data_IF_169533193139
#
_entry.id   IF_169533193139
#
_cell.length_a   1.000
_cell.length_b   1.000
_cell.length_c   1.000
_cell.angle_alpha   90.00
_cell.angle_beta   90.00
_cell.angle_gamma   90.00
#
_symmetry.space_group_name_H-M   'P 1'
#
loop_
_entity.id
_entity.type
_entity.pdbx_description
1 polymer ?
#
# COMPACT_ATOMS: atom_id res chain seq x y z
N UNK A 1 -3.90 -11.26 -27.82
CA UNK A 1 -2.92 -12.19 -27.12
C UNK A 1 -1.84 -10.90 -26.78
N UNK A 2 -1.25 -10.18 -27.61
CA UNK A 2 -0.34 -9.52 -27.50
C UNK A 2 -0.42 -8.20 -26.91
N UNK A 3 -1.65 -7.89 -26.25
CA UNK A 3 -2.34 -6.82 -25.31
C UNK A 3 -1.34 -7.56 -23.61
N UNK A 4 -2.18 -8.61 -23.51
CA UNK A 4 -1.88 -9.67 -22.13
C UNK A 4 0.02 -9.31 -22.04
N UNK A 5 0.41 -9.80 -23.22
CA UNK A 5 1.98 -10.21 -23.02
C UNK A 5 2.86 -8.20 -22.59
N UNK A 6 1.97 -7.61 -23.48
CA UNK A 6 2.59 -6.07 -23.15
C UNK A 6 1.97 -5.86 -21.63
N UNK A 7 0.93 -5.86 -21.14
CA UNK A 7 0.77 -5.85 -19.82
C UNK A 7 1.75 -6.55 -18.64
N UNK A 8 2.04 -7.74 -19.01
CA UNK A 8 2.83 -8.68 -18.14
C UNK A 8 4.18 -8.21 -18.17
N UNK A 9 4.67 -7.78 -19.11
CA UNK A 9 6.57 -6.98 -19.30
C UNK A 9 6.01 -5.80 -18.57
N UNK A 10 4.82 -4.71 -18.32
CA UNK A 10 5.56 -3.53 -17.46
C UNK A 10 5.28 -3.81 -16.21
N UNK A 11 4.86 -5.02 -15.68
CA UNK A 11 4.86 -5.39 -14.20
C UNK A 11 6.07 -6.09 -13.49
N UNK A 12 7.07 -6.17 -14.52
CA UNK A 12 8.03 -6.82 -14.51
C UNK A 12 9.15 -5.24 -14.11
N UNK A 13 8.17 -4.15 -13.83
CA UNK A 13 9.26 -2.96 -13.83
C UNK A 13 10.07 -3.39 -12.24
N UNK A 14 11.24 -3.75 -12.31
CA UNK A 14 12.84 -3.63 -11.71
C UNK A 14 12.32 -2.64 -10.49
N UNK A 15 11.47 -3.16 -9.42
CA UNK A 15 11.59 -2.32 -7.85
C UNK A 15 12.93 -2.44 -7.33
N UNK A 16 13.15 -0.89 -8.23
CA UNK A 16 14.47 -0.08 -7.02
C UNK A 16 13.89 0.48 -5.49
N UNK A 17 14.63 -0.08 -5.00
CA UNK A 17 14.25 -0.32 -3.53
C UNK A 17 14.26 1.30 -3.13
N UNK A 18 13.22 2.32 -2.99
CA UNK A 18 12.75 3.22 -2.62
C UNK A 18 13.50 4.08 -1.74
N UNK A 19 13.85 5.30 -2.06
CA UNK A 19 14.68 6.44 -1.62
C UNK A 19 13.82 6.82 -0.26
N UNK A 20 14.81 6.47 0.89
CA UNK A 20 14.31 6.58 2.75
C UNK A 20 14.83 7.54 3.07
N UNK A 21 14.39 8.81 3.80
CA UNK A 21 15.31 9.87 4.90
C UNK A 21 14.74 9.36 6.29
N UNK A 22 16.03 9.62 7.15
CA UNK A 22 15.92 10.10 8.35
C UNK A 22 16.45 10.83 9.49
N UNK A 23 16.71 11.38 10.16
CA UNK A 23 17.18 12.35 11.38
C UNK A 23 17.28 11.44 11.97
N UNK A 24 18.70 11.48 11.72
CA UNK A 24 19.28 10.84 12.93
C UNK A 24 20.29 11.58 14.03
N UNK A 25 19.84 12.74 14.07
CA UNK A 25 20.47 13.63 14.95
C UNK A 25 19.44 13.60 16.39
N UNK A 26 18.94 12.83 17.25
CA UNK A 26 18.87 12.62 18.00
C UNK A 26 19.04 11.01 18.22
N UNK A 27 19.46 10.80 20.23
CA UNK A 27 20.22 9.59 20.49
C UNK A 27 18.96 9.13 20.00
N UNK A 28 19.24 8.03 20.11
CA UNK A 28 18.40 6.30 20.12
C UNK A 28 17.09 6.49 18.85
N UNK A 29 17.34 6.94 17.67
CA UNK A 29 16.36 7.22 16.55
C UNK A 29 16.48 5.94 16.16
N UNK A 30 15.36 5.35 15.39
CA UNK A 30 15.12 4.16 14.32
C UNK A 30 14.84 4.57 12.89
N UNK A 31 16.04 3.95 11.84
CA UNK A 31 16.03 4.35 10.94
C UNK A 31 15.43 3.30 10.03
N UNK A 32 14.71 3.32 8.56
CA UNK A 32 14.28 2.11 8.14
C UNK A 32 15.18 2.57 6.62
N UNK A 33 15.38 1.63 5.77
CA UNK A 33 15.73 1.23 4.60
C UNK A 33 15.33 -0.15 3.74
N UNK A 34 14.78 0.25 2.58
CA UNK A 34 14.45 -1.15 1.65
C UNK A 34 15.67 -1.71 1.53
N UNK A 35 15.42 -2.94 1.57
CA UNK A 35 16.86 -3.94 0.50
C UNK A 35 16.98 -3.63 -0.68
N UNK A 36 18.32 -3.51 -1.09
CA UNK A 36 18.64 -2.93 -2.48
C UNK A 36 17.96 -1.50 -2.64
N UNK A 37 17.53 -0.40 -1.83
CA UNK A 37 17.19 0.71 -1.70
C UNK A 37 18.32 1.74 -1.23
N UNK A 38 17.86 3.30 -0.75
CA UNK A 38 18.93 3.89 -0.64
C UNK A 38 18.21 5.02 0.83
N UNK A 39 19.38 4.79 1.78
CA UNK A 39 19.21 5.56 2.89
C UNK A 39 19.81 6.80 2.92
N UNK A 40 19.05 8.43 3.39
CA UNK A 40 19.71 9.39 3.23
C UNK A 40 20.00 9.81 4.92
N UNK A 41 20.96 9.64 5.84
CA UNK A 41 20.96 9.71 7.10
C UNK A 41 21.42 11.42 7.49
N UNK A 42 20.61 11.64 8.55
CA UNK A 42 20.95 14.00 8.46
C UNK A 42 21.81 13.37 9.81
N UNK A 43 22.83 13.64 10.09
CA UNK A 43 23.53 13.05 11.11
C UNK A 43 23.94 14.48 12.01
N UNK A 44 24.23 15.38 11.44
CA UNK A 44 24.03 16.87 11.98
C UNK A 44 23.89 18.02 11.21
N UNK A 45 23.55 19.29 11.55
CA UNK A 45 23.08 20.38 10.44
C UNK A 45 24.32 20.64 9.93
N UNK A 46 25.29 20.66 10.41
CA UNK A 46 26.33 20.99 9.54
C UNK A 46 27.97 20.56 9.63
N UNK A 47 28.54 19.97 9.07
CA UNK A 47 29.83 18.70 9.77
C UNK A 47 31.05 20.06 8.83
N UNK A 48 31.27 21.14 7.93
CA UNK A 48 32.62 21.69 8.26
C UNK A 48 33.29 22.63 9.42
N UNK A 49 31.77 22.35 10.66
CA UNK A 49 32.20 23.35 11.80
C UNK A 49 32.74 22.22 12.56
N UNK A 50 32.92 20.96 12.26
CA UNK A 50 33.29 20.05 13.40
C UNK A 50 34.49 19.54 13.08
N UNK A 51 35.62 19.24 14.27
CA UNK A 51 37.04 19.20 13.75
C UNK A 51 37.16 17.25 13.40
N UNK A 52 36.19 16.69 13.68
CA UNK A 52 36.23 15.40 13.55
C UNK A 52 35.03 14.77 14.58
N UNK A 53 34.69 13.82 13.02
CA UNK A 53 33.24 12.54 13.99
C UNK A 53 34.02 11.61 13.11
N UNK A 54 33.09 10.60 13.52
CA UNK A 54 33.58 9.36 13.37
C UNK A 54 32.06 8.33 13.73
N UNK A 55 31.78 7.58 12.37
CA UNK A 55 30.44 6.81 12.55
C UNK A 55 31.33 5.47 12.67
N UNK A 56 30.67 4.74 14.00
CA UNK A 56 30.83 3.39 14.45
C UNK A 56 29.94 2.70 13.76
N UNK A 57 30.21 1.41 13.34
CA UNK A 57 29.42 -0.26 13.33
C UNK A 57 29.45 -1.25 14.52
N UNK A 58 29.19 -1.20 15.37
CA UNK A 58 29.94 -2.08 16.82
C UNK A 58 31.18 -1.44 16.98
N UNK A 59 32.04 -2.11 16.95
CA UNK A 59 33.56 -1.95 16.99
C UNK A 59 34.19 -0.63 15.73
N UNK A 60 33.83 -1.40 14.70
CA UNK A 60 34.58 -1.20 13.52
C UNK A 60 34.30 0.67 13.07
N UNK A 61 35.00 1.70 12.75
CA UNK A 61 35.14 2.67 12.22
C UNK A 61 34.46 2.56 11.47
N UNK A 62 33.74 2.91 10.09
CA UNK A 62 33.27 2.54 9.21
C UNK A 62 33.27 3.83 7.94
N UNK A 63 32.94 5.22 8.70
CA UNK A 63 33.43 6.62 8.20
C UNK A 63 34.10 7.28 9.51
N UNK A 64 34.93 8.00 8.69
CA UNK A 64 35.53 9.16 9.52
C UNK A 64 35.87 10.82 8.55
N UNK A 65 35.67 11.42 9.41
CA UNK A 65 35.56 12.92 9.13
C UNK A 65 36.48 13.75 9.58
N UNK A 66 37.64 14.49 9.36
CA UNK A 66 38.61 14.98 10.09
C UNK A 66 38.98 16.52 9.10
N UNK A 67 39.01 17.69 9.88
CA UNK A 67 39.79 18.55 9.15
C UNK A 67 39.05 19.16 7.66
N UNK A 68 37.92 18.88 7.54
CA UNK A 68 36.90 18.79 6.38
C UNK A 68 37.32 17.92 5.28
N UNK A 69 37.89 17.35 5.42
CA UNK A 69 38.38 15.67 5.07
C UNK A 69 37.76 14.46 5.34
N UNK A 70 37.39 13.76 4.42
CA UNK A 70 37.02 12.13 4.80
C UNK A 70 38.57 11.26 4.86
N UNK A 71 38.08 10.81 6.06
CA UNK A 71 39.78 10.18 6.19
C UNK A 71 39.72 8.58 6.11
N UNK A 72 38.47 8.10 6.02
CA UNK A 72 38.09 6.69 6.24
C UNK A 72 36.26 6.57 5.66
N UNK A 73 35.96 5.54 4.88
CA UNK A 73 34.93 5.18 4.41
C UNK A 73 35.14 4.06 3.98
N UNK A 74 34.68 2.63 4.53
CA UNK A 74 34.48 1.52 4.53
C UNK A 74 33.62 1.46 3.24
N UNK A 75 33.13 2.18 3.09
CA UNK A 75 31.29 1.71 2.13
C UNK A 75 31.51 2.84 1.13
N UNK A 76 32.56 3.41 0.90
CA UNK A 76 33.11 4.77 -0.38
C UNK A 76 32.06 4.01 -1.52
N UNK A 77 32.04 3.50 -2.18
CA UNK A 77 31.83 2.52 -3.37
C UNK A 77 30.10 3.12 -3.45
N UNK A 78 29.63 2.79 -2.24
CA UNK A 78 28.19 3.13 -2.58
C UNK A 78 27.91 4.22 -1.41
N UNK A 79 28.34 4.68 -0.85
CA UNK A 79 28.04 5.98 0.46
C UNK A 79 28.78 7.17 0.10
N UNK A 80 27.71 7.95 0.10
CA UNK A 80 28.28 9.75 -0.24
C UNK A 80 27.87 10.48 1.11
N UNK A 81 28.78 11.20 1.75
CA UNK A 81 28.57 11.86 2.59
C UNK A 81 28.75 13.69 1.83
N UNK A 82 28.10 14.74 2.76
CA UNK A 82 27.55 15.69 1.68
C UNK A 82 27.88 16.84 3.49
N UNK A 83 28.82 17.48 3.56
CA UNK A 83 29.44 18.23 4.56
C UNK A 83 28.55 20.00 5.04
N UNK A 84 28.04 19.98 3.81
CA UNK A 84 27.13 21.33 4.05
C UNK A 84 26.08 21.02 4.51
N UNK A 85 25.26 19.76 4.81
CA UNK A 85 24.17 19.36 5.10
C UNK A 85 23.73 18.61 5.93
N UNK A 86 25.33 17.55 6.27
CA UNK A 86 25.89 16.79 7.25
C UNK A 86 24.74 15.51 7.00
N UNK A 87 24.43 15.35 5.33
CA UNK A 87 24.28 13.87 5.29
C UNK A 87 24.83 13.12 4.87
N UNK A 88 24.84 11.89 5.15
CA UNK A 88 25.02 10.43 4.95
C UNK A 88 23.95 9.54 4.10
N UNK A 89 24.52 9.38 2.67
CA UNK A 89 23.75 8.69 1.48
C UNK A 89 24.45 7.18 1.62
N UNK A 90 23.76 5.97 1.73
CA UNK A 90 23.93 4.85 1.54
C UNK A 90 23.08 4.23 0.73
N UNK A 91 23.61 3.76 -0.48
CA UNK A 91 22.75 2.92 -1.56
C UNK A 91 23.18 1.82 -1.32
N UNK A 92 22.22 0.91 -2.23
CA UNK A 92 22.26 -0.55 -2.75
C UNK A 92 22.13 -1.21 -1.34
N UNK A 93 21.53 -0.93 -0.43
CA UNK A 93 21.16 -0.96 0.77
C UNK A 93 21.10 -2.80 1.26
N UNK A 94 21.79 -3.57 1.76
CA UNK A 94 22.08 -5.05 2.39
C UNK A 94 21.75 -5.27 3.41
N UNK A 95 21.34 -6.51 3.79
CA UNK A 95 20.52 -6.96 5.62
C UNK A 95 21.95 -6.75 6.19
N UNK A 96 23.24 -6.94 6.08
CA UNK A 96 24.14 -6.56 7.01
C UNK A 96 24.97 -5.12 7.29
N UNK A 97 23.75 -4.20 6.51
CA UNK A 97 23.80 -2.62 6.79
C UNK A 97 22.32 -2.56 7.77
N UNK A 98 21.92 -3.59 8.50
CA UNK A 98 21.23 -3.37 9.76
C UNK A 98 21.88 -3.54 10.97
N UNK A 99 21.59 -2.48 11.57
CA UNK A 99 22.19 -2.56 12.98
C UNK A 99 22.55 -1.12 13.42
N UNK A 100 23.24 -1.12 15.37
CA UNK A 100 23.58 -0.06 15.64
C UNK A 100 24.63 0.77 14.84
N UNK A 101 24.70 2.20 15.07
CA UNK A 101 25.38 2.64 14.43
C UNK A 101 25.20 4.15 15.69
N UNK A 102 26.76 4.32 15.58
CA UNK A 102 27.29 4.74 16.82
C UNK A 102 28.04 6.34 15.94
N UNK A 103 27.31 7.55 16.39
CA UNK A 103 28.45 8.71 15.86
C UNK A 103 29.01 9.23 16.95
N UNK A 104 30.27 9.81 17.20
CA UNK A 104 30.85 10.34 17.84
C UNK A 104 31.85 11.56 17.47
N UNK A 105 31.20 12.47 18.06
CA UNK A 105 32.08 14.33 17.67
C UNK A 105 33.23 14.59 18.51
N UNK A 106 34.02 14.69 18.29
CA UNK A 106 35.26 15.19 18.92
C UNK A 106 35.61 16.76 18.60
N UNK A 107 36.33 17.07 19.45
CA UNK A 107 36.87 18.25 19.22
C UNK A 107 38.58 18.25 18.86
N UNK A 108 39.41 19.62 18.47
CA UNK A 108 40.12 19.45 18.25
C UNK A 108 41.55 18.68 19.21
N UNK A 109 41.66 18.47 20.49
CA UNK A 109 42.38 18.07 20.96
C UNK A 109 42.06 16.35 21.28
N UNK A 110 40.70 16.36 20.61
CA UNK A 110 40.95 14.61 20.71
C UNK A 110 39.63 14.21 22.01
N UNK A 111 38.88 15.23 22.31
CA UNK A 111 38.20 15.09 23.16
C UNK A 111 36.83 14.64 23.18
N UNK A 112 36.05 13.85 23.39
CA UNK A 112 34.47 13.57 22.98
C UNK A 112 33.87 13.88 23.50
N UNK A 113 32.93 14.95 22.52
CA UNK A 113 31.92 15.98 22.75
C UNK A 113 30.36 15.51 23.22
N UNK A 114 30.43 14.49 22.18
CA UNK A 114 28.94 13.94 22.17
C UNK A 114 29.11 12.34 21.60
N UNK A 115 28.43 11.86 21.83
CA UNK A 115 27.56 10.53 21.48
C UNK A 115 26.11 10.18 20.87
N UNK A 116 25.86 10.08 19.69
CA UNK A 116 24.28 9.56 19.44
C UNK A 116 24.44 7.80 18.91
N UNK A 117 23.41 7.33 19.42
CA UNK A 117 23.32 6.28 18.51
C UNK A 117 21.82 6.21 17.80
N UNK A 118 22.34 5.70 16.60
CA UNK A 118 20.97 5.07 15.64
C UNK A 118 20.89 3.62 15.74
N UNK A 119 19.59 3.03 15.06
CA UNK A 119 19.07 1.89 14.78
C UNK A 119 19.19 1.37 13.13
N UNK A 120 19.56 1.17 12.27
CA UNK A 120 19.17 1.21 11.10
C UNK A 120 18.41 -0.55 10.74
N UNK A 121 17.34 -0.35 10.14
CA UNK A 121 16.63 -1.52 9.57
C UNK A 121 16.45 -1.65 8.80
N UNK A 122 16.41 -2.64 7.84
CA UNK A 122 17.23 -2.90 5.98
C UNK A 122 15.52 -4.14 6.32
N UNK A 123 14.52 -3.51 5.50
CA UNK A 123 13.59 -4.32 5.33
C UNK A 123 13.63 -5.05 3.90
N UNK A 124 12.92 -6.16 3.39
CA UNK A 124 13.02 -6.74 2.55
C UNK A 124 11.56 -6.17 1.96
N UNK A 125 11.09 -5.57 0.57
CA UNK A 125 10.16 -5.25 0.09
C UNK A 125 9.58 -6.18 -0.37
N UNK A 126 8.09 -6.87 0.20
CA UNK A 126 7.53 -7.69 0.33
C UNK A 126 6.42 -7.55 -0.95
N UNK A 127 6.32 -6.54 -1.33
CA UNK A 127 5.12 -5.70 -2.38
C UNK A 127 5.45 -6.52 -3.80
N UNK A 128 6.48 -7.44 -4.37
CA UNK A 128 6.25 -8.04 -5.40
C UNK A 128 5.71 -9.10 -5.20
N UNK A 129 5.83 -10.24 -4.21
CA UNK A 129 4.93 -11.35 -3.60
C UNK A 129 3.67 -11.27 -3.38
N UNK A 130 3.42 -10.17 -3.05
CA UNK A 130 2.27 -9.78 -2.55
C UNK A 130 1.23 -9.61 -4.22
N UNK A 131 1.64 -9.01 -5.01
CA UNK A 131 1.71 -8.37 -5.99
C UNK A 131 1.33 -9.45 -7.23
N UNK A 132 2.30 -10.74 -7.20
CA UNK A 132 2.48 -12.08 -8.24
C UNK A 132 1.47 -12.40 -7.48
N UNK A 133 0.95 -12.98 -6.29
CA UNK A 133 -0.31 -13.62 -5.31
C UNK A 133 -1.70 -13.29 -5.81
N UNK A 134 -1.90 -11.74 -5.90
CA UNK A 134 -3.14 -10.91 -6.49
C UNK A 134 -3.14 -11.38 -8.04
N UNK A 135 -2.30 -11.18 -8.88
CA UNK A 135 -1.74 -11.19 -10.35
C UNK A 135 -2.40 -12.92 -10.48
N UNK A 136 -2.05 -13.83 -10.02
CA UNK A 136 -2.45 -15.07 -9.81
C UNK A 136 -4.03 -15.01 -9.55
N UNK A 137 -4.78 -15.29 -8.57
CA UNK A 137 -5.75 -14.99 -8.28
C UNK A 137 -6.74 -14.71 -9.60
N UNK A 138 -6.64 -13.24 -10.01
CA UNK A 138 -7.18 -12.59 -11.26
C UNK A 138 -7.43 -13.40 -12.10
N UNK A 139 -6.34 -13.85 -12.59
CA UNK A 139 -5.86 -15.13 -13.50
C UNK A 139 -6.82 -16.04 -13.63
N UNK A 140 -6.91 -16.98 -12.28
CA UNK A 140 -7.87 -18.03 -12.02
C UNK A 140 -9.43 -17.43 -12.07
N UNK A 141 -9.61 -16.12 -11.58
CA UNK A 141 -10.81 -15.71 -11.68
C UNK A 141 -11.91 -15.76 -12.74
N UNK A 142 -10.81 -15.42 -13.96
CA UNK A 142 -11.10 -15.00 -14.80
C UNK A 142 -11.11 -16.34 -16.29
N UNK A 143 -10.31 -17.26 -15.94
CA UNK A 143 -10.41 -18.79 -16.25
C UNK A 143 -11.93 -19.65 -15.95
N UNK A 144 -12.09 -19.05 -14.63
CA UNK A 144 -13.38 -19.77 -14.08
C UNK A 144 -15.01 -19.03 -14.73
N UNK A 145 -14.80 -17.60 -14.90
CA UNK A 145 -15.60 -17.22 -15.31
C UNK A 145 -16.15 -17.53 -16.69
N UNK A 146 -14.73 -17.66 -17.58
CA UNK A 146 -14.74 -17.89 -18.89
C UNK A 146 -15.62 -19.56 -19.39
N UNK A 147 -14.65 -20.31 -18.44
CA UNK A 147 -15.65 -21.91 -18.09
C UNK A 147 -16.55 -22.23 -17.95
N UNK A 148 -17.88 -21.13 -17.08
CA UNK A 148 -18.68 -20.91 -17.04
C UNK A 148 -19.41 -20.35 -17.79
N UNK A 149 -18.87 -19.69 -18.20
CA UNK A 149 -19.61 -18.77 -19.76
C UNK A 149 -20.06 -19.53 -21.02
N UNK A 150 -18.84 -20.44 -20.93
CA UNK A 150 -18.44 -21.00 -22.34
C UNK A 150 -19.90 -22.53 -22.11
N UNK A 151 -19.97 -23.26 -20.91
CA UNK A 151 -20.87 -24.14 -20.75
C UNK A 151 -22.57 -23.45 -20.39
N UNK A 152 -22.49 -22.25 -20.07
CA UNK A 152 -23.70 -21.46 -20.32
C UNK A 152 -24.30 -21.60 -21.63
N UNK A 153 -23.44 -21.10 -22.85
CA UNK A 153 -23.65 -20.95 -24.07
C UNK A 153 -23.73 -22.39 -24.72
N UNK A 154 -23.30 -23.40 -24.16
CA UNK A 154 -23.52 -25.08 -24.70
C UNK A 154 -24.47 -25.34 -24.38
N UNK A 155 -25.45 -25.05 -22.76
CA UNK A 155 -26.60 -25.35 -22.42
C UNK A 155 -27.96 -24.67 -22.91
N UNK A 156 -27.29 -23.06 -23.57
CA UNK A 156 -28.36 -22.40 -24.64
C UNK A 156 -28.82 -23.22 -25.82
N UNK A 157 -27.27 -23.69 -26.52
CA UNK A 157 -27.48 -24.20 -27.66
C UNK A 157 -28.07 -25.51 -27.69
N UNK A 158 -28.52 -26.83 -26.86
CA UNK A 158 -29.25 -27.73 -26.70
C UNK A 158 -30.66 -27.45 -25.91
N UNK A 159 -31.23 -26.27 -25.97
CA UNK A 159 -32.43 -26.56 -26.01
C UNK A 159 -33.11 -27.36 -27.55
N UNK A 160 -33.57 -28.70 -27.35
CA UNK A 160 -34.49 -28.98 -28.33
C UNK A 160 -35.52 -28.16 -29.04
N UNK A 161 -35.26 -27.61 -30.50
CA UNK A 161 -35.88 -27.22 -31.36
C UNK A 161 -37.31 -27.55 -31.03
N UNK A 162 -38.28 -27.33 -30.00
CA UNK A 162 -39.85 -27.70 -30.10
C UNK A 162 -40.27 -27.21 -31.42
N UNK A 163 -40.24 -28.92 -32.13
CA UNK A 163 -41.36 -28.42 -33.72
C UNK A 163 -42.63 -28.16 -33.35
N UNK A 164 -43.25 -26.69 -33.49
CA UNK A 164 -44.56 -26.12 -33.67
C UNK A 164 -45.42 -26.65 -34.58
N UNK A 165 -45.91 -28.26 -34.18
CA UNK A 165 -46.98 -28.64 -34.97
C UNK A 165 -48.49 -27.82 -34.75
N UNK A 166 -48.56 -27.07 -35.76
CA UNK A 166 -49.47 -25.63 -36.15
C UNK A 166 -50.43 -27.54 -36.51
N UNK A 167 -51.22 -27.82 -35.71
CA UNK A 167 -52.70 -28.35 -35.58
C UNK A 167 -53.54 -27.75 -34.72
N UNK A 168 -54.53 -27.05 -35.06
CA UNK A 168 -55.90 -27.18 -34.87
C UNK A 168 -56.33 -27.48 -33.54
N UNK A 169 -56.67 -26.61 -32.74
CA UNK A 169 -58.20 -26.87 -31.81
C UNK A 169 -58.82 -25.53 -32.03
N UNK A 170 -59.39 -25.39 -32.41
CA UNK A 170 -60.97 -24.58 -31.98
C UNK A 170 -61.75 -24.00 -31.23
N UNK A 171 -62.32 -23.11 -30.61
CA UNK A 171 -63.07 -22.77 -29.66
C UNK A 171 -63.53 -23.57 -28.65
N UNK A 172 -63.30 -23.20 -27.59
CA UNK A 172 -64.08 -23.16 -26.40
C UNK A 172 -63.33 -22.92 -24.74
N UNK A 173 -63.13 -21.11 -24.82
CA UNK A 173 -62.60 -21.06 -23.32
C UNK A 173 -62.76 -19.51 -23.14
N UNK A 174 -63.76 -19.04 -23.64
CA UNK A 174 -64.37 -17.37 -23.43
C UNK A 174 -64.96 -16.91 -22.42
N UNK A 175 -65.84 -18.36 -22.06
CA UNK A 175 -67.10 -17.58 -20.97
C UNK A 175 -66.60 -17.84 -19.68
N UNK A 176 -65.36 -18.14 -18.81
CA UNK A 176 -65.29 -17.87 -17.64
C UNK A 176 -64.54 -17.16 -16.90
N UNK A 177 -63.40 -16.03 -17.77
CA UNK A 177 -62.91 -14.83 -17.10
C UNK A 177 -63.82 -13.60 -17.34
N UNK A 178 -65.33 -13.48 -17.30
CA UNK A 178 -65.60 -12.20 -17.20
C UNK A 178 -66.71 -12.51 -16.33
N UNK A 179 -66.72 -13.53 -15.71
CA UNK A 179 -67.66 -14.06 -13.84
C UNK A 179 -66.73 -13.37 -12.76
N UNK A 180 -65.71 -13.35 -12.47
CA UNK A 180 -64.50 -12.83 -11.73
C UNK A 180 -64.04 -11.50 -11.27
N UNK A 181 -64.70 -11.04 -12.21
CA UNK A 181 -63.94 -9.46 -12.37
C UNK A 181 -65.41 -8.33 -11.50
N UNK A 182 -66.59 -8.69 -11.56
CA UNK A 182 -67.82 -7.90 -10.54
C UNK A 182 -67.95 -8.47 -9.23
N UNK A 183 -66.60 -9.18 -8.66
CA UNK A 183 -67.15 -9.48 -7.26
C UNK A 183 -66.07 -8.79 -6.45
N UNK A 184 -65.22 -7.65 -6.59
CA UNK A 184 -64.37 -7.29 -5.68
C UNK A 184 -63.84 -6.09 -5.69
N UNK A 185 -65.17 -5.13 -6.13
CA UNK A 185 -65.56 -3.76 -5.76
C UNK A 185 -66.50 -3.01 -5.40
N UNK A 186 -66.54 -3.94 -4.03
CA UNK A 186 -67.47 -3.60 -2.62
C UNK A 186 -66.38 -4.36 -1.46
N UNK A 187 -65.58 -4.08 -1.10
CA UNK A 187 -65.08 -3.35 0.45
C UNK A 187 -63.97 -2.08 0.75
N UNK A 188 -64.69 -1.02 1.43
CA UNK A 188 -63.94 -0.68 2.47
C UNK A 188 -62.66 0.16 2.38
N UNK A 189 -62.72 1.73 2.31
CA UNK A 189 -62.08 2.58 3.08
C UNK A 189 -61.64 2.50 3.95
N UNK A 190 -61.17 2.84 4.67
CA UNK A 190 -60.41 3.67 6.44
C UNK A 190 -59.30 4.28 5.95
N UNK A 191 -59.61 5.47 6.45
CA UNK A 191 -58.98 6.86 6.53
C UNK A 191 -58.15 7.12 7.42
N UNK A 192 -57.22 7.48 7.20
CA UNK A 192 -55.65 7.77 7.64
C UNK A 192 -55.79 8.64 8.65
N UNK A 193 -55.67 8.32 9.99
CA UNK A 193 -55.08 9.65 11.15
C UNK A 193 -53.95 10.20 11.26
N UNK A 194 -53.79 11.58 10.83
CA UNK A 194 -52.08 12.23 10.64
C UNK A 194 -51.94 12.23 12.68
N UNK A 195 -50.80 11.14 12.77
CA UNK A 195 -50.72 11.96 14.27
C UNK A 195 -49.45 12.51 13.93
N UNK A 196 -49.54 13.87 14.64
CA UNK A 196 -48.75 14.81 15.02
C UNK A 196 -47.40 14.58 15.47
N UNK A 197 -46.08 14.83 15.64
CA UNK A 197 -44.71 14.63 16.21
C UNK A 197 -44.66 16.05 16.66
N UNK A 198 -44.69 16.00 18.18
CA UNK A 198 -44.05 17.51 19.09
C UNK A 198 -42.52 17.27 18.92
N UNK A 199 -41.97 18.30 18.71
CA UNK A 199 -40.31 18.79 18.54
C UNK A 199 -40.27 19.55 20.22
N UNK A 200 -39.68 18.44 21.19
CA UNK A 200 -39.33 18.92 22.50
C UNK A 200 -37.94 19.49 22.28
N UNK A 201 -38.08 21.10 22.80
CA UNK A 201 -37.21 21.81 23.00
C UNK A 201 -35.96 21.51 24.00
N UNK A 202 -34.19 21.60 23.74
CA UNK A 202 -33.66 21.39 24.69
C UNK A 202 -33.28 22.70 25.67
N UNK A 203 -33.83 22.95 26.53
CA UNK A 203 -32.70 23.54 27.49
C UNK A 203 -31.48 23.77 27.56
N UNK A 204 -30.71 25.40 27.22
CA UNK A 204 -29.44 25.46 27.66
C UNK A 204 -29.53 25.67 29.23
N UNK A 205 -28.20 24.94 29.61
CA UNK A 205 -27.85 25.76 30.97
C UNK A 205 -26.42 26.12 30.73
N UNK A 206 -26.15 27.65 31.39
CA UNK A 206 -24.99 28.56 31.67
C UNK A 206 -24.68 28.69 32.89
N UNK A 207 -23.54 28.81 33.30
CA UNK A 207 -23.36 29.26 34.97
C UNK A 207 -22.27 27.89 35.61
N UNK A 208 -21.00 28.07 36.02
CA UNK A 208 -20.35 29.57 36.26
C UNK A 208 -19.23 28.44 36.93
#
# INVERSE_FOLDING_TARGET
>A
MEAVVGLMLMILGVSHGGETYCDGRQNGTQCYGALGGTVVIRLMDNALEIFRYDVKRGSSVIFRWRNKTVVTNEIKDRSVFSPSDGTFRINDLSRNDSGQYDLIIFNSNGTKLSEQTLQLFIEADNLPLIAGVLSALVIVLVVVLSVIWALKKKQRNNKPKEERNDQELTYADVSIVQQQRKQTEQRTNPEVEYDQVKFSARPQQTET
#
